data_IF_556781044637
#
_entry.id   IF_556781044637
#
_cell.length_a   1.000
_cell.length_b   1.000
_cell.length_c   1.000
_cell.angle_alpha   90.00
_cell.angle_beta   90.00
_cell.angle_gamma   90.00
#
_symmetry.space_group_name_H-M   'P 1'
#
loop_
_entity.id
_entity.type
_entity.pdbx_description
1 polymer ?
#
# COMPACT_ATOMS: atom_id res chain seq x y z
N UNK A 1 29.07 -5.87 17.04
CA UNK A 1 28.73 -5.54 15.73
C UNK A 1 26.97 -5.15 15.35
N UNK A 2 27.53 -3.85 14.88
CA UNK A 2 26.29 -2.85 15.03
C UNK A 2 25.35 -3.25 13.77
N UNK A 3 24.41 -4.05 13.39
CA UNK A 3 23.91 -4.07 12.39
C UNK A 3 23.40 -2.63 11.88
N UNK A 4 23.77 -2.00 10.68
CA UNK A 4 23.63 -1.16 9.70
C UNK A 4 21.79 -1.18 9.51
N UNK A 5 21.19 -0.66 10.49
CA UNK A 5 19.63 0.01 10.37
C UNK A 5 19.62 0.95 9.01
N UNK A 6 19.12 0.14 7.61
CA UNK A 6 18.88 1.03 6.82
C UNK A 6 18.65 2.30 6.83
N UNK A 7 19.27 3.47 6.35
CA UNK A 7 18.83 5.27 6.35
C UNK A 7 16.89 4.82 5.92
N UNK A 8 16.10 4.29 5.62
CA UNK A 8 14.90 4.25 5.26
C UNK A 8 13.95 4.21 5.84
N UNK A 9 13.87 4.01 7.44
CA UNK A 9 12.93 3.87 8.49
C UNK A 9 12.77 4.62 9.49
N UNK A 10 12.77 5.63 9.47
CA UNK A 10 12.91 7.25 10.63
C UNK A 10 11.40 7.19 11.28
N UNK A 11 11.58 7.02 12.51
CA UNK A 11 9.97 7.42 13.17
C UNK A 11 9.47 8.84 12.25
N UNK A 12 10.26 9.52 11.93
CA UNK A 12 9.30 10.60 11.12
C UNK A 12 9.17 10.44 9.73
N UNK A 13 9.85 9.13 8.79
CA UNK A 13 9.50 8.91 7.23
C UNK A 13 8.70 7.70 7.94
N UNK A 14 7.93 7.18 9.05
CA UNK A 14 6.95 6.13 9.39
C UNK A 14 6.20 7.13 9.27
N UNK A 15 6.13 7.37 10.44
CA UNK A 15 4.53 8.60 10.52
C UNK A 15 4.05 8.90 9.02
N UNK A 16 5.18 9.85 8.52
CA UNK A 16 5.11 10.11 7.17
C UNK A 16 4.25 9.00 5.70
N UNK A 17 4.54 8.24 6.11
CA UNK A 17 4.00 6.52 5.85
C UNK A 17 2.68 6.54 5.91
N UNK A 18 2.43 6.51 7.38
CA UNK A 18 1.07 6.35 8.01
C UNK A 18 0.53 7.25 8.19
N UNK A 19 0.58 8.91 7.72
CA UNK A 19 -0.46 9.53 7.37
C UNK A 19 -1.64 9.17 6.67
N UNK A 20 -2.61 10.15 6.49
CA UNK A 20 -4.17 10.34 5.93
C UNK A 20 -3.32 11.66 5.13
N UNK A 21 -4.04 11.01 3.88
CA UNK A 21 -3.20 12.09 2.52
C UNK A 21 -4.76 13.23 2.33
N UNK A 22 -4.34 14.14 1.86
CA UNK A 22 -5.35 15.06 1.02
C UNK A 22 -6.45 14.00 0.38
N UNK A 23 -7.06 14.50 0.28
CA UNK A 23 -8.76 13.34 -0.80
C UNK A 23 -7.94 13.72 -2.26
N UNK A 24 -7.28 14.66 -2.81
CA UNK A 24 -6.95 14.91 -4.30
C UNK A 24 -5.33 13.43 -4.54
N UNK A 25 -4.90 13.40 -3.22
CA UNK A 25 -3.83 12.32 -3.15
C UNK A 25 -4.28 10.84 -2.73
N UNK A 26 -5.29 10.42 -2.59
CA UNK A 26 -6.33 9.07 -2.64
C UNK A 26 -5.89 8.57 -3.48
N UNK A 27 -5.91 6.75 -2.90
CA UNK A 27 -6.22 6.07 -4.09
C UNK A 27 -7.76 5.74 -4.16
N UNK A 28 -8.11 5.92 -5.69
CA UNK A 28 -9.21 5.34 -5.83
C UNK A 28 -9.22 3.98 -6.88
N UNK A 29 -10.20 3.67 -6.16
CA UNK A 29 -10.33 2.15 -7.12
C UNK A 29 -11.44 2.17 -8.01
N UNK A 30 -10.74 1.86 -9.22
CA UNK A 30 -11.45 1.54 -10.55
C UNK A 30 -11.88 -0.40 -10.79
N UNK A 31 -12.62 -0.84 -11.86
CA UNK A 31 -13.03 -1.97 -12.10
C UNK A 31 -12.03 -1.81 -13.59
N UNK A 32 -12.51 -0.76 -14.16
CA UNK A 32 -11.93 -0.31 -15.52
C UNK A 32 -11.65 1.08 -15.99
N UNK A 33 -10.95 1.72 -16.88
CA UNK A 33 -11.23 2.96 -17.31
C UNK A 33 -12.38 3.58 -17.19
N UNK A 34 -12.54 4.55 -16.46
CA UNK A 34 -14.14 5.35 -16.18
C UNK A 34 -14.91 4.77 -15.16
N UNK A 35 -14.51 3.42 -15.17
CA UNK A 35 -15.30 2.52 -14.06
C UNK A 35 -14.92 2.72 -12.63
N UNK A 36 -15.45 3.85 -11.53
CA UNK A 36 -14.84 4.34 -10.51
C UNK A 36 -15.89 3.42 -9.69
N UNK A 37 -15.16 2.92 -8.61
CA UNK A 37 -16.22 1.77 -7.78
C UNK A 37 -17.07 2.36 -6.78
N UNK A 38 -16.89 4.09 -6.50
CA UNK A 38 -17.34 4.58 -5.09
C UNK A 38 -16.35 5.02 -4.10
N UNK A 39 -14.85 3.79 -4.25
CA UNK A 39 -14.79 3.49 -2.93
C UNK A 39 -12.78 4.36 -3.40
N UNK A 40 -12.25 4.79 -2.08
CA UNK A 40 -11.17 5.01 -2.28
C UNK A 40 -10.43 4.87 -0.84
N UNK A 41 -9.26 4.95 -1.21
CA UNK A 41 -8.30 4.85 0.36
C UNK A 41 -7.13 6.53 0.66
N UNK A 42 -7.23 7.23 1.61
CA UNK A 42 -6.17 8.17 2.06
C UNK A 42 -5.19 7.77 2.59
N UNK A 43 -5.10 6.74 3.68
CA UNK A 43 -3.74 5.90 3.98
C UNK A 43 -3.90 4.76 3.73
N UNK A 44 -2.36 4.44 4.29
CA UNK A 44 -1.89 2.33 3.98
C UNK A 44 -3.52 1.77 4.78
N UNK A 45 -3.70 1.99 5.93
CA UNK A 45 -4.49 1.41 7.06
C UNK A 45 -5.98 1.22 5.85
N UNK A 46 -6.55 2.71 5.42
CA UNK A 46 -7.50 2.55 4.44
C UNK A 46 -7.31 1.63 3.75
N UNK A 47 -6.21 1.86 2.52
CA UNK A 47 -5.73 0.59 1.68
C UNK A 47 -5.97 -0.56 2.12
N UNK A 48 -5.40 -0.55 2.92
CA UNK A 48 -5.49 -2.51 3.81
C UNK A 48 -6.77 -2.60 3.92
N UNK A 49 -7.77 -2.06 4.30
CA UNK A 49 -9.34 -2.18 4.84
C UNK A 49 -9.53 -2.05 3.42
N UNK A 50 -10.26 -1.25 2.88
CA UNK A 50 -10.98 -0.93 1.15
C UNK A 50 -10.22 -2.42 0.69
N UNK A 51 -9.35 -3.39 0.30
CA UNK A 51 -8.89 -4.40 -0.27
C UNK A 51 -9.71 -5.41 -0.14
N UNK A 52 -10.84 -5.33 1.33
CA UNK A 52 -10.98 -6.39 1.58
C UNK A 52 -12.89 -6.55 1.09
N UNK A 53 -12.80 -5.23 0.08
CA UNK A 53 -14.54 -5.23 0.19
C UNK A 53 -14.43 -4.54 -0.81
N UNK A 54 -13.58 -4.08 -1.82
CA UNK A 54 -13.41 -3.52 -3.32
C UNK A 54 -13.25 -4.87 -3.93
N UNK A 55 -14.39 -4.79 -5.63
CA UNK A 55 -14.53 -5.62 -6.22
C UNK A 55 -13.02 -6.50 -6.84
N UNK A 56 -13.08 -7.75 -6.70
CA UNK A 56 -11.74 -8.38 -7.39
C UNK A 56 -11.51 -8.04 -9.07
N UNK A 57 -12.39 -7.37 -9.77
CA UNK A 57 -11.78 -7.01 -10.99
C UNK A 57 -11.00 -5.67 -10.53
N UNK A 58 -11.39 -4.97 -9.71
CA UNK A 58 -10.89 -3.58 -9.80
C UNK A 58 -8.75 -3.61 -8.96
N UNK A 59 -8.95 -4.84 -8.14
CA UNK A 59 -7.79 -5.32 -7.89
C UNK A 59 -6.91 -5.86 -8.80
N UNK A 60 -7.51 -6.60 -9.92
CA UNK A 60 -6.80 -6.70 -10.98
C UNK A 60 -6.33 -5.61 -11.42
N UNK A 61 -7.58 -5.53 -11.96
CA UNK A 61 -7.20 -4.07 -13.25
C UNK A 61 -5.98 -2.96 -12.75
N UNK A 62 -6.13 -2.73 -11.74
CA UNK A 62 -4.84 -2.14 -10.86
C UNK A 62 -3.80 -2.62 -10.33
N UNK A 63 -3.44 -3.80 -10.12
CA UNK A 63 -1.94 -4.81 -9.90
C UNK A 63 -1.58 -5.04 -11.48
N UNK A 64 -2.77 -5.11 -12.46
CA UNK A 64 -1.49 -5.29 -14.05
C UNK A 64 -1.02 -4.36 -14.42
N UNK A 65 -1.55 -2.84 -13.96
CA UNK A 65 -1.38 -1.51 -14.84
C UNK A 65 -0.25 -1.06 -13.39
N UNK A 66 0.57 -1.64 -12.47
CA UNK A 66 0.99 -1.36 -11.19
C UNK A 66 1.09 0.29 -10.67
N UNK A 67 -0.38 0.43 -10.39
CA UNK A 67 -1.15 1.46 -9.83
C UNK A 67 -0.99 2.04 -8.67
N UNK A 68 -0.92 0.46 -7.96
CA UNK A 68 -0.74 0.56 -6.59
C UNK A 68 0.99 0.75 -6.09
N UNK A 69 1.69 0.58 -6.46
CA UNK A 69 3.25 0.74 -6.33
C UNK A 69 3.42 1.73 -6.67
N UNK A 70 2.99 2.48 -7.92
CA UNK A 70 3.13 4.10 -7.93
C UNK A 70 2.69 5.09 -7.22
N UNK A 71 1.11 4.80 -6.66
CA UNK A 71 0.72 5.44 -5.44
C UNK A 71 1.57 5.35 -4.12
N UNK A 72 1.80 4.07 -3.95
CA UNK A 72 2.64 3.87 -3.10
C UNK A 72 3.88 4.77 -2.32
N UNK A 73 4.85 4.02 -3.82
CA UNK A 73 5.85 5.41 -4.01
C UNK A 73 6.17 6.77 -4.18
N UNK A 74 4.86 7.02 -4.64
CA UNK A 74 5.04 8.89 -5.15
C UNK A 74 4.22 9.62 -4.03
N UNK A 75 2.81 8.64 -3.81
CA UNK A 75 1.89 9.65 -2.53
C UNK A 75 2.53 9.40 -1.63
N UNK A 76 2.62 8.02 -0.77
CA UNK A 76 3.21 7.68 0.48
C UNK A 76 4.53 7.77 0.34
N UNK A 77 5.21 7.84 -0.14
CA UNK A 77 6.38 7.61 -0.32
C UNK A 77 7.63 6.39 0.37
N UNK A 78 6.89 4.98 0.45
CA UNK A 78 7.26 4.13 1.09
C UNK A 78 7.63 3.36 -0.13
N UNK A 79 9.08 3.36 -0.58
CA UNK A 79 10.00 2.93 -2.17
C UNK A 79 10.05 1.35 -1.67
N UNK A 80 10.00 0.57 -0.28
CA UNK A 80 10.17 -0.54 0.20
C UNK A 80 8.72 -1.38 -0.25
N UNK A 81 7.45 -0.88 0.18
CA UNK A 81 6.25 -2.03 -0.36
C UNK A 81 6.25 -1.38 -1.78
N UNK A 82 6.56 -0.62 -2.43
CA UNK A 82 6.08 -0.48 -3.73
C UNK A 82 6.65 -1.54 -4.33
N UNK A 83 8.31 -1.32 -4.21
CA UNK A 83 9.14 -2.29 -4.69
C UNK A 83 8.57 -3.98 -4.87
N UNK A 84 8.33 -4.23 -3.11
CA UNK A 84 7.45 -5.29 -2.33
C UNK A 84 6.23 -6.33 -3.28
N UNK A 85 5.95 -4.97 -3.56
CA UNK A 85 3.98 -5.26 -4.41
C UNK A 85 4.31 -5.13 -6.06
N UNK A 86 5.63 -4.48 -6.60
CA UNK A 86 5.76 -4.51 -7.85
C UNK A 86 6.92 -6.09 -8.51
N UNK A 87 7.63 -6.42 -7.16
CA UNK A 87 7.93 -8.08 -7.42
C UNK A 87 7.13 -9.12 -7.42
N UNK A 88 5.35 -8.96 -7.02
CA UNK A 88 4.60 -9.97 -7.35
C UNK A 88 4.50 -10.35 -8.27
N UNK A 89 4.18 -11.75 -8.63
CA UNK A 89 3.80 -12.54 -9.46
C UNK A 89 2.61 -12.22 -10.11
N UNK A 90 2.90 -11.68 -11.55
CA UNK A 90 1.66 -10.70 -12.31
C UNK A 90 0.47 -11.32 -13.15
N UNK A 91 0.49 -12.79 -12.55
CA UNK A 91 -0.52 -13.87 -12.60
C UNK A 91 -1.09 -13.93 -11.50
N UNK A 92 -1.12 -13.64 -10.45
CA UNK A 92 -1.71 -13.74 -9.34
C UNK A 92 -3.38 -13.22 -9.66
N UNK A 93 -4.61 -13.61 -9.54
CA UNK A 93 -6.26 -12.89 -9.62
C UNK A 93 -6.79 -13.24 -8.35
N UNK A 94 -8.22 -13.09 -8.20
CA UNK A 94 -9.34 -12.99 -7.43
C UNK A 94 -8.60 -12.93 -5.52
N UNK A 95 -9.21 -13.87 -5.23
CA UNK A 95 -8.56 -14.06 -3.73
C UNK A 95 -7.08 -14.24 -3.06
N UNK A 96 -6.50 -14.73 -3.98
CA UNK A 96 -5.15 -15.12 -4.05
C UNK A 96 -3.92 -13.80 -4.20
N UNK A 97 -4.47 -13.09 -4.98
CA UNK A 97 -4.12 -11.25 -5.25
C UNK A 97 -4.54 -10.69 -3.95
N UNK A 98 -5.82 -10.73 -3.92
CA UNK A 98 -6.34 -9.89 -2.38
C UNK A 98 -5.02 -10.54 -1.05
N UNK A 99 -5.08 -11.81 -0.81
CA UNK A 99 -4.45 -12.32 0.15
C UNK A 99 -3.06 -11.76 0.35
N UNK A 100 -2.60 -12.19 -1.01
CA UNK A 100 -1.03 -11.51 -1.26
C UNK A 100 -0.49 -10.04 -0.63
N UNK A 101 -1.48 -8.86 -1.42
CA UNK A 101 -1.81 -8.05 -1.11
C UNK A 101 -1.79 -7.80 0.53
N UNK A 102 -2.77 -7.76 1.14
CA UNK A 102 -3.25 -7.29 2.19
C UNK A 102 -2.33 -7.92 3.38
N UNK A 103 -1.23 -9.22 2.82
CA UNK A 103 -0.10 -9.79 3.70
C UNK A 103 0.90 -8.33 3.79
N UNK A 104 1.36 -8.57 2.47
CA UNK A 104 2.71 -7.34 2.21
C UNK A 104 2.72 -5.86 3.00
N UNK A 105 1.23 -5.15 3.19
CA UNK A 105 0.42 -4.10 3.20
C UNK A 105 0.94 -3.96 5.40
N UNK A 106 -0.15 -5.49 5.30
CA UNK A 106 0.17 -5.45 7.13
C UNK A 106 1.15 -5.99 7.39
N UNK A 107 2.02 -6.26 6.98
CA UNK A 107 3.58 -6.75 7.52
C UNK A 107 4.30 -5.32 7.44
N UNK A 108 4.01 -4.24 6.41
CA UNK A 108 4.54 -3.42 6.33
C UNK A 108 3.96 -2.05 7.60
N UNK A 109 3.20 -2.13 7.51
CA UNK A 109 1.87 -1.42 8.77
C UNK A 109 2.50 -1.48 10.13
N UNK A 110 2.61 -3.09 10.64
CA UNK A 110 3.05 -3.30 11.34
C UNK A 110 4.60 -3.15 11.90
N UNK A 111 5.45 -2.82 11.10
CA UNK A 111 6.75 -2.27 11.19
C UNK A 111 7.04 -1.32 11.26
N UNK A 112 6.16 0.11 10.69
CA UNK A 112 6.41 0.94 10.66
C UNK A 112 5.35 1.60 12.49
N UNK A 113 4.68 0.74 12.59
CA UNK A 113 4.04 1.23 14.03
C UNK A 113 5.00 0.87 15.27
N UNK A 114 6.02 -0.24 15.00
CA UNK A 114 6.83 -0.69 16.04
C UNK A 114 8.53 0.53 15.87
N UNK A 115 7.94 1.08 14.74
CA UNK A 115 9.35 1.76 14.72
C UNK A 115 8.96 3.48 15.62
N UNK A 116 7.97 4.01 15.21
CA UNK A 116 6.90 4.70 15.96
C UNK A 116 6.92 4.64 17.33
N UNK A 117 6.78 3.34 17.59
CA UNK A 117 6.20 2.95 19.64
C UNK A 117 7.73 3.07 19.80
N UNK A 118 8.76 2.46 19.51
CA UNK A 118 10.28 2.59 20.01
C UNK A 118 10.95 3.88 19.94
N UNK A 119 10.17 4.97 19.82
CA UNK A 119 10.91 6.36 19.45
C UNK A 119 10.07 7.28 20.14
N UNK A 120 8.43 6.94 20.47
CA UNK A 120 8.09 7.69 21.06
C UNK A 120 8.20 7.61 23.22
#
# INVERSE_FOLDING_TARGET
MKKKESRADSPESAAKILRITPIKEAFYFFSDIGQYTGIFARSLEEFYEKISSVPLKSLEFHFARGDFEKWIKEILGDMHLAKTINSMDKSLKAEKLRTMLKRNIRRRINHLKKIIEKHS
#
